data_IF_639522956509
#
_entry.id   IF_639522956509
#
_cell.length_a   1.000
_cell.length_b   1.000
_cell.length_c   1.000
_cell.angle_alpha   90.00
_cell.angle_beta   90.00
_cell.angle_gamma   90.00
#
_symmetry.space_group_name_H-M   'P 1'
#
loop_
_entity.id
_entity.type
_entity.pdbx_description
1 polymer ?
#
# COMPACT_ATOMS: atom_id res chain seq x y z
N UNK A 1 -3.12 0.12 -21.90
CA UNK A 1 -3.94 0.09 -21.22
C UNK A 1 -3.40 -1.06 -20.24
N UNK A 2 -1.99 -1.27 -20.27
CA UNK A 2 -1.63 -2.43 -19.75
C UNK A 2 -1.41 -1.99 -17.98
N UNK A 3 -1.20 -0.56 -17.53
CA UNK A 3 -1.26 -0.08 -16.24
C UNK A 3 -2.70 -0.38 -15.34
N UNK A 4 -3.75 -0.15 -16.30
CA UNK A 4 -4.83 -0.51 -15.69
C UNK A 4 -5.03 -2.02 -15.06
N UNK A 5 -4.90 -2.85 -16.03
CA UNK A 5 -4.83 -4.02 -15.83
C UNK A 5 -3.97 -4.76 -14.48
N UNK A 6 -2.59 -3.88 -14.52
CA UNK A 6 -1.62 -4.16 -13.01
C UNK A 6 -2.40 -3.57 -12.02
N UNK A 7 -3.27 -2.26 -12.14
CA UNK A 7 -3.69 -1.43 -11.26
C UNK A 7 -4.90 -2.82 -10.51
N UNK A 8 -5.45 -3.52 -11.31
CA UNK A 8 -6.71 -4.03 -11.00
C UNK A 8 -6.47 -5.52 -10.28
N UNK A 9 -4.69 -6.15 -11.12
CA UNK A 9 -4.67 -7.31 -10.20
C UNK A 9 -4.30 -7.13 -8.90
N UNK A 10 -3.40 -5.93 -8.69
CA UNK A 10 -3.20 -5.69 -7.38
C UNK A 10 -4.15 -5.47 -6.68
N UNK A 11 -5.41 -4.87 -6.85
CA UNK A 11 -6.43 -4.33 -6.28
C UNK A 11 -6.75 -5.84 -5.42
N UNK A 12 -7.09 -6.70 -6.35
CA UNK A 12 -7.80 -8.16 -6.81
C UNK A 12 -6.79 -9.26 -5.27
N UNK A 13 -5.35 -8.96 -5.56
CA UNK A 13 -4.48 -9.85 -5.03
C UNK A 13 -4.45 -9.16 -3.19
N UNK A 14 -4.01 -7.36 -3.48
CA UNK A 14 -4.76 -7.23 -1.80
C UNK A 14 -6.22 -7.41 -0.57
N UNK A 15 -7.11 -7.67 -2.19
CA UNK A 15 -8.36 -7.92 -1.46
C UNK A 15 -7.83 -9.92 -0.41
N UNK A 16 -7.05 -10.45 -1.23
CA UNK A 16 -7.15 -11.86 -0.91
C UNK A 16 -6.39 -11.64 1.06
N UNK A 17 -4.95 -10.78 0.35
CA UNK A 17 -4.35 -10.96 1.00
C UNK A 17 -4.61 -10.13 2.68
N UNK A 18 -5.68 -8.87 2.42
CA UNK A 18 -6.68 -8.37 3.82
C UNK A 18 -7.52 -9.75 4.16
N UNK A 19 -8.13 -10.32 3.23
CA UNK A 19 -9.29 -11.19 3.84
C UNK A 19 -8.61 -12.67 4.54
N UNK A 20 -7.13 -12.79 4.35
CA UNK A 20 -6.53 -14.18 4.84
C UNK A 20 -6.05 -13.16 6.49
N UNK A 21 -5.79 -12.30 6.22
CA UNK A 21 -4.63 -11.38 7.38
C UNK A 21 -6.33 -11.42 8.10
N UNK A 22 -7.18 -10.73 8.00
CA UNK A 22 -8.19 -10.94 8.87
C UNK A 22 -8.39 -12.15 9.57
N UNK A 23 -8.43 -13.43 8.95
CA UNK A 23 -8.57 -14.34 9.84
C UNK A 23 -7.73 -14.71 10.34
N UNK A 24 -6.57 -14.99 9.53
CA UNK A 24 -5.38 -15.08 10.86
C UNK A 24 -5.39 -14.66 12.82
N UNK A 25 -5.45 -12.73 12.03
CA UNK A 25 -5.61 -11.92 13.41
C UNK A 25 -7.11 -12.17 14.10
N UNK A 26 -7.96 -12.91 13.83
CA UNK A 26 -8.96 -13.03 14.52
C UNK A 26 -9.00 -14.56 15.22
N UNK A 27 -7.70 -15.36 14.53
CA UNK A 27 -7.07 -16.47 15.15
C UNK A 27 -5.87 -16.30 16.30
N UNK A 28 -5.92 -14.99 16.71
CA UNK A 28 -4.97 -14.61 17.57
C UNK A 28 -3.70 -14.75 17.01
N UNK A 29 -3.16 -14.58 15.96
CA UNK A 29 -1.85 -13.75 15.37
C UNK A 29 -2.11 -12.82 15.53
N UNK A 30 -0.42 -11.75 16.19
CA UNK A 30 -0.63 -10.59 16.21
C UNK A 30 -0.62 -9.51 15.13
N UNK A 31 -0.62 -8.73 14.83
CA UNK A 31 -0.43 -7.57 13.93
C UNK A 31 1.03 -7.58 13.73
N UNK A 32 1.48 -7.55 14.94
CA UNK A 32 3.53 -7.42 14.24
C UNK A 32 3.93 -8.54 14.01
N UNK A 33 3.47 -9.67 14.75
CA UNK A 33 4.31 -11.27 14.04
C UNK A 33 3.70 -11.23 12.56
N UNK A 34 2.44 -10.84 12.17
CA UNK A 34 1.59 -11.06 10.82
C UNK A 34 2.61 -10.41 9.94
N UNK A 35 2.77 -8.25 10.59
CA UNK A 35 3.59 -8.02 9.51
C UNK A 35 4.94 -8.49 9.24
N UNK A 36 5.54 -8.65 10.34
CA UNK A 36 7.03 -9.26 10.04
C UNK A 36 7.46 -10.16 8.94
N UNK A 37 6.19 -11.67 9.28
CA UNK A 37 6.06 -12.47 8.41
C UNK A 37 6.22 -12.17 6.85
N UNK A 38 5.31 -10.68 6.64
CA UNK A 38 5.23 -10.75 5.11
C UNK A 38 6.21 -9.68 4.64
N UNK A 39 6.90 -9.04 5.44
CA UNK A 39 7.83 -8.47 4.87
C UNK A 39 9.42 -9.36 5.22
N UNK A 40 9.00 -10.20 5.56
CA UNK A 40 10.54 -11.47 5.41
C UNK A 40 10.39 -12.38 4.48
N UNK A 41 8.63 -12.99 4.39
CA UNK A 41 8.67 -13.71 2.88
C UNK A 41 8.71 -12.33 1.85
N UNK A 42 8.07 -11.41 1.96
CA UNK A 42 7.78 -10.55 0.94
C UNK A 42 9.51 -10.44 0.31
N UNK A 43 10.66 -10.23 0.83
CA UNK A 43 11.95 -9.71 0.66
C UNK A 43 12.41 -11.35 -0.03
N UNK A 44 12.38 -12.10 0.90
CA UNK A 44 12.64 -13.70 -0.04
C UNK A 44 12.14 -13.68 -1.44
N UNK A 45 10.63 -13.24 -1.38
CA UNK A 45 10.32 -13.37 -2.66
C UNK A 45 11.23 -12.74 -4.55
N UNK A 46 10.89 -11.52 -3.30
CA UNK A 46 12.05 -10.57 -4.49
C UNK A 46 13.50 -10.97 -4.32
N UNK A 47 14.03 -11.64 -3.49
CA UNK A 47 15.20 -12.07 -4.00
C UNK A 47 15.74 -12.83 -4.79
N UNK A 48 14.55 -13.82 -4.66
CA UNK A 48 14.40 -15.17 -5.75
C UNK A 48 13.81 -14.72 -7.24
N UNK A 49 12.63 -13.61 -6.87
CA UNK A 49 12.91 -12.91 -8.55
C UNK A 49 13.64 -12.57 -9.25
N UNK A 50 14.81 -11.89 -8.54
CA UNK A 50 15.71 -11.29 -8.88
C UNK A 50 17.39 -11.65 -9.58
N UNK A 51 16.93 -13.09 -8.67
CA UNK A 51 17.82 -14.17 -8.93
C UNK A 51 17.62 -14.74 -10.37
N UNK A 52 16.35 -15.31 -10.54
CA UNK A 52 15.69 -16.42 -11.29
C UNK A 52 15.19 -15.01 -12.45
N UNK A 53 15.30 -13.86 -12.55
CA UNK A 53 15.42 -13.31 -13.70
C UNK A 53 16.74 -12.70 -13.97
N UNK A 54 18.03 -12.75 -13.43
CA UNK A 54 19.16 -12.37 -13.76
C UNK A 54 19.75 -10.94 -13.36
N UNK A 55 18.43 -9.96 -12.68
CA UNK A 55 18.39 -8.77 -12.62
C UNK A 55 19.09 -8.32 -11.83
N UNK A 56 19.87 -8.80 -10.64
CA UNK A 56 20.90 -8.29 -9.33
C UNK A 56 22.06 -7.00 -9.68
N UNK A 57 22.46 -7.32 -10.96
CA UNK A 57 23.30 -6.35 -11.28
C UNK A 57 22.99 -4.84 -12.15
N UNK A 58 21.69 -5.00 -12.64
CA UNK A 58 20.93 -3.80 -12.85
C UNK A 58 20.27 -3.00 -11.14
N UNK A 59 19.68 -3.67 -10.71
CA UNK A 59 19.16 -3.28 -9.32
C UNK A 59 20.28 -2.96 -8.71
N UNK A 60 21.42 -3.52 -8.15
CA UNK A 60 22.54 -2.87 -7.90
C UNK A 60 23.45 -1.53 -8.55
N UNK A 61 23.20 -1.73 -9.68
CA UNK A 61 23.36 -0.43 -10.40
C UNK A 61 22.41 0.66 -10.27
N UNK A 62 21.12 0.57 -10.39
CA UNK A 62 20.15 1.40 -10.28
C UNK A 62 19.86 2.17 -8.81
N UNK A 63 20.62 1.25 -7.59
CA UNK A 63 20.45 2.09 -6.39
C UNK A 63 21.98 2.80 -5.94
N UNK A 64 22.84 2.33 -6.82
CA UNK A 64 23.85 3.41 -7.01
C UNK A 64 24.00 4.64 -7.58
N UNK A 65 22.80 4.72 -8.53
CA UNK A 65 22.78 5.69 -9.46
C UNK A 65 21.66 6.51 -8.40
N UNK A 66 20.65 5.99 -7.83
CA UNK A 66 20.04 6.93 -7.09
C UNK A 66 20.49 7.36 -5.88
N UNK A 67 21.75 7.52 -5.44
CA UNK A 67 22.63 7.46 -4.22
C UNK A 67 21.95 9.01 -3.95
N UNK A 68 21.81 10.27 -4.70
CA UNK A 68 21.08 11.46 -4.20
C UNK A 68 19.80 11.39 -3.53
N UNK A 69 19.14 10.44 -4.09
CA UNK A 69 17.80 10.10 -3.47
C UNK A 69 17.24 8.90 -2.19
N UNK A 70 18.70 8.90 -1.77
CA UNK A 70 18.21 7.40 -0.64
C UNK A 70 17.38 8.28 0.70
N UNK A 71 17.21 9.71 0.58
CA UNK A 71 16.75 10.36 1.55
C UNK A 71 15.23 9.84 1.37
N UNK A 72 14.44 10.09 0.24
CA UNK A 72 13.26 9.82 -0.61
C UNK A 72 13.50 8.44 -0.35
N UNK A 73 14.08 7.39 -0.32
CA UNK A 73 13.97 6.03 -0.52
C UNK A 73 13.56 5.55 0.85
N UNK A 74 14.56 6.08 2.04
CA UNK A 74 14.52 6.47 3.54
C UNK A 74 13.04 6.34 4.39
N UNK A 75 12.32 7.87 3.62
CA UNK A 75 11.23 8.05 3.69
C UNK A 75 10.13 6.88 2.61
N UNK A 76 10.31 6.57 2.02
CA UNK A 76 9.32 5.47 1.42
C UNK A 76 9.17 4.69 1.99
N UNK A 77 10.22 3.68 2.59
CA UNK A 77 10.71 2.24 3.40
C UNK A 77 9.66 2.88 4.97
N UNK A 78 10.05 4.20 5.53
CA UNK A 78 9.18 3.86 6.86
C UNK A 78 7.85 4.14 6.43
N UNK A 79 7.70 4.95 5.38
CA UNK A 79 5.86 5.54 5.31
C UNK A 79 5.61 3.82 4.89
N UNK A 80 5.70 3.07 4.08
CA UNK A 80 5.11 2.05 3.75
C UNK A 80 5.26 1.03 5.12
N UNK A 81 6.19 0.73 5.81
CA UNK A 81 6.52 -0.06 7.10
C UNK A 81 5.46 0.92 8.12
N UNK A 82 5.34 2.14 8.31
CA UNK A 82 4.40 1.89 9.11
C UNK A 82 2.99 2.04 8.84
N UNK A 83 2.40 2.34 7.72
CA UNK A 83 1.49 2.31 6.90
C UNK A 83 1.25 0.93 7.11
N UNK A 84 1.52 0.04 6.85
CA UNK A 84 1.46 -1.67 6.81
C UNK A 84 0.66 -2.19 8.17
N UNK A 85 2.25 -1.73 8.99
CA UNK A 85 1.68 -2.15 10.54
C UNK A 85 0.26 -1.55 10.71
N UNK A 86 -0.29 -0.19 10.49
CA UNK A 86 -1.41 0.59 10.77
C UNK A 86 -2.38 -0.40 10.08
N UNK A 87 -2.33 -0.82 8.91
CA UNK A 87 -3.90 -1.33 8.35
C UNK A 87 -3.91 -2.77 9.48
N UNK A 88 -2.79 -3.50 9.71
CA UNK A 88 -3.01 -4.61 10.52
C UNK A 88 -3.56 -4.58 11.69
N UNK A 89 -3.21 -3.39 12.29
CA UNK A 89 -3.67 -2.84 13.82
C UNK A 89 -5.51 -2.37 13.12
N UNK A 90 -5.70 -1.80 12.31
CA UNK A 90 -7.08 -1.53 12.06
C UNK A 90 -7.91 -2.72 11.83
N UNK A 91 -7.38 -3.57 11.08
CA UNK A 91 -8.08 -4.69 10.76
C UNK A 91 -8.36 -5.77 11.96
N UNK A 92 -7.42 -5.43 13.03
CA UNK A 92 -7.33 -6.17 14.49
C UNK A 92 -8.57 -6.24 15.15
N UNK A 93 -8.41 -3.95 15.32
CA UNK A 93 -9.53 -3.38 16.05
C UNK A 93 -11.17 -3.84 15.25
N UNK A 94 -11.14 -3.71 14.01
CA UNK A 94 -12.69 -3.30 13.24
C UNK A 94 -12.81 -5.21 12.42
N UNK A 95 -12.39 -4.60 11.53
CA UNK A 95 -12.28 -5.96 10.43
C UNK A 95 -11.62 -5.89 9.24
N UNK A 96 -11.09 -6.50 8.55
CA UNK A 96 -10.36 -6.49 7.07
C UNK A 96 -11.40 -5.64 6.08
N UNK A 97 -13.05 -5.60 6.02
CA UNK A 97 -13.27 -5.16 5.01
C UNK A 97 -13.59 -3.72 5.30
N UNK A 98 -13.85 -3.59 6.46
CA UNK A 98 -14.27 -1.96 6.53
C UNK A 98 -13.17 -1.13 6.49
N UNK A 99 -12.01 -1.77 7.33
CA UNK A 99 -10.14 -0.76 7.67
C UNK A 99 -10.07 -0.98 5.66
N UNK A 100 -9.92 -1.63 4.86
CA UNK A 100 -9.70 -1.64 3.18
C UNK A 100 -10.22 -0.67 2.48
N UNK A 101 -11.72 -0.37 2.87
CA UNK A 101 -12.51 0.43 2.18
C UNK A 101 -11.94 1.81 2.94
N UNK A 102 -11.77 1.98 3.94
CA UNK A 102 -11.16 3.46 4.52
C UNK A 102 -9.64 4.00 4.23
N UNK A 103 -9.16 2.06 4.05
CA UNK A 103 -8.08 2.54 3.19
C UNK A 103 -7.71 2.94 1.92
N UNK A 104 -9.02 2.64 1.31
CA UNK A 104 -8.71 3.17 -0.42
C UNK A 104 -8.98 4.57 -0.58
N UNK A 105 -8.90 5.85 0.55
CA UNK A 105 -8.78 6.55 0.91
C UNK A 105 -7.41 7.45 0.22
N UNK A 106 -6.23 6.28 0.43
CA UNK A 106 -5.04 7.06 0.04
C UNK A 106 -4.54 7.62 -0.83
N UNK A 107 -5.69 7.33 -2.45
CA UNK A 107 -5.11 8.40 -3.18
C UNK A 107 -5.06 9.76 -3.17
N UNK A 108 -5.98 10.35 -2.29
CA UNK A 108 -6.54 11.70 -1.99
C UNK A 108 -5.17 12.22 -1.25
N UNK A 109 -4.47 11.29 -0.18
CA UNK A 109 -3.44 11.85 0.13
C UNK A 109 -2.11 11.81 -0.53
N UNK A 110 -2.14 10.82 -1.52
CA UNK A 110 -1.19 10.82 -2.80
C UNK A 110 -1.02 11.81 -3.69
N UNK A 111 -2.25 12.65 -4.25
CA UNK A 111 -2.46 13.85 -4.62
C UNK A 111 -2.18 14.63 -3.85
N UNK A 112 -2.20 14.75 -2.54
CA UNK A 112 -2.20 15.54 -1.92
C UNK A 112 -0.47 16.38 -1.20
N UNK A 113 0.12 14.97 -1.73
CA UNK A 113 1.42 14.89 -1.07
C UNK A 113 2.17 14.95 -2.46
N UNK A 114 2.05 14.69 -3.47
CA UNK A 114 2.54 14.61 -4.56
C UNK A 114 2.66 16.52 -5.39
N UNK A 115 1.80 17.06 -4.75
CA UNK A 115 1.18 18.61 -5.18
C UNK A 115 2.57 19.24 -3.90
N UNK A 116 2.26 19.06 -2.66
CA UNK A 116 3.20 19.84 -1.68
C UNK A 116 4.78 19.58 -1.68
N UNK A 117 5.03 18.23 -2.10
CA UNK A 117 6.68 18.14 -1.79
C UNK A 117 7.17 18.06 -3.33
N UNK A 118 6.17 18.00 -4.27
CA UNK A 118 6.96 18.10 -5.63
C UNK A 118 6.18 18.90 -6.84
N UNK A 119 5.30 19.71 -6.60
CA UNK A 119 4.35 20.83 -7.23
C UNK A 119 4.12 20.18 -8.29
N UNK A 120 3.57 18.97 -8.45
CA UNK A 120 3.28 17.90 -9.55
C UNK A 120 1.68 17.84 -9.36
N UNK A 121 1.31 18.24 -10.39
CA UNK A 121 -0.40 18.61 -11.17
C UNK A 121 -0.63 17.54 -12.03
N UNK A 122 -1.40 16.22 -11.37
CA UNK A 122 -1.75 15.26 -12.51
C UNK A 122 -3.58 15.24 -12.03
N UNK A 123 -4.02 16.20 -11.48
CA UNK A 123 -5.55 16.68 -11.27
C UNK A 123 -6.13 17.04 -12.60
N UNK A 124 -7.19 15.50 -12.65
CA UNK A 124 -8.16 16.39 -13.76
C UNK A 124 -9.36 16.40 -13.38
N UNK A 125 -10.48 16.65 -14.12
CA UNK A 125 -11.92 17.39 -13.66
C UNK A 125 -12.29 15.47 -13.00
N UNK A 126 -11.75 14.52 -14.54
CA UNK A 126 -12.31 12.93 -13.71
C UNK A 126 -11.56 12.62 -12.32
N UNK A 127 -10.24 12.74 -11.89
CA UNK A 127 -10.30 12.81 -10.79
C UNK A 127 -10.24 13.44 -9.55
N UNK A 128 -10.75 14.69 -9.48
CA UNK A 128 -11.30 15.39 -8.52
C UNK A 128 -12.97 14.56 -8.34
N UNK A 129 -13.48 14.10 -9.36
CA UNK A 129 -14.59 13.57 -9.04
C UNK A 129 -14.57 12.19 -8.30
N UNK A 130 -13.65 11.51 -8.56
CA UNK A 130 -13.59 10.06 -8.37
C UNK A 130 -12.92 10.65 -6.51
N UNK A 131 -12.80 11.05 -6.79
CA UNK A 131 -11.51 11.96 -5.10
C UNK A 131 -12.98 11.72 -4.07
N UNK A 132 -13.92 12.95 -4.68
CA UNK A 132 -15.04 13.04 -3.98
C UNK A 132 -15.80 12.10 -3.57
N UNK A 133 -15.99 11.00 -4.95
CA UNK A 133 -16.87 9.98 -4.36
C UNK A 133 -16.15 9.18 -3.79
N UNK A 134 -14.98 8.72 -3.70
CA UNK A 134 -14.47 7.98 -2.54
C UNK A 134 -14.79 8.13 -1.25
N UNK A 135 -14.13 9.74 -1.14
CA UNK A 135 -14.06 10.45 -0.06
C UNK A 135 -15.57 10.44 0.74
N UNK A 136 -16.85 10.44 -0.10
CA UNK A 136 -17.77 10.21 0.22
C UNK A 136 -18.65 8.63 0.76
N UNK A 137 -17.83 7.60 0.22
CA UNK A 137 -18.07 6.00 0.26
C UNK A 137 -17.11 5.91 1.82
N UNK A 138 -16.09 6.56 2.10
CA UNK A 138 -15.56 6.33 3.21
C UNK A 138 -15.82 7.02 4.63
N UNK A 139 -16.93 8.33 3.93
CA UNK A 139 -17.72 8.78 5.54
C UNK A 139 -18.97 7.94 5.55
N UNK A 140 -19.55 7.55 5.00
CA UNK A 140 -20.43 6.74 5.02
C UNK A 140 -20.15 5.45 5.43
N UNK A 141 -19.07 4.57 5.40
CA UNK A 141 -18.60 3.45 5.98
C UNK A 141 -18.38 3.51 7.72
N UNK A 142 -17.50 4.70 7.68
CA UNK A 142 -17.19 5.16 9.07
C UNK A 142 -18.55 5.29 9.71
N UNK A 143 -19.56 5.71 9.20
CA UNK A 143 -20.81 6.28 10.21
C UNK A 143 -21.48 4.95 10.51
N UNK A 144 -21.52 4.07 9.41
CA UNK A 144 -21.95 2.59 9.37
C UNK A 144 -21.82 2.16 10.83
N UNK A 145 -20.44 1.94 10.56
CA UNK A 145 -19.95 1.30 11.44
C UNK A 145 -19.48 1.57 13.07
N UNK A 146 -19.87 2.65 13.59
CA UNK A 146 -19.64 3.46 14.88
C UNK A 146 -20.46 2.29 15.98
#
# INVERSE_FOLDING_TARGET
>A
MLWLLYALGAAVIWGVNYAVSGRLLERGVSPQTLFLVDLFFGALVMCAFLTLTGRWPSTVAELQAARSDWGWLLVAVVATTSAGLLIFLSIQAKNATVSSLIEISYPLFTAFFAWVLFRQTTINLATVVGAVLIFIGVVIVARGNR
#
